data_IF_662837909993
#
_entry.id   IF_662837909993
#
_cell.length_a   1.000
_cell.length_b   1.000
_cell.length_c   1.000
_cell.angle_alpha   90.00
_cell.angle_beta   90.00
_cell.angle_gamma   90.00
#
_symmetry.space_group_name_H-M   'P 1'
#
loop_
_entity.id
_entity.type
_entity.pdbx_description
1 polymer ?
#
# COMPACT_ATOMS: atom_id res chain seq x y z
N UNK A 1 -4.29 -8.82 12.04
CA UNK A 1 -3.60 -9.06 11.09
C UNK A 1 -2.53 -9.46 10.89
N UNK A 2 -1.66 -10.39 10.40
CA UNK A 2 -0.28 -10.86 9.91
C UNK A 2 -0.16 -10.79 8.21
N UNK A 3 0.37 -9.53 7.91
CA UNK A 3 1.22 -9.62 6.61
C UNK A 3 2.62 -9.71 6.15
N UNK A 4 3.04 -10.42 5.12
CA UNK A 4 4.60 -10.42 5.05
C UNK A 4 4.89 -9.16 4.14
N UNK A 5 6.19 -8.85 4.20
CA UNK A 5 6.36 -7.08 3.64
C UNK A 5 5.80 -7.10 2.01
N UNK A 6 5.86 -8.35 1.61
CA UNK A 6 5.25 -8.39 -0.07
C UNK A 6 3.73 -7.97 0.19
N UNK A 7 3.19 -8.79 1.09
CA UNK A 7 2.03 -8.85 1.04
C UNK A 7 1.10 -7.28 1.74
N UNK A 8 2.10 -6.94 2.71
CA UNK A 8 1.66 -5.36 3.14
C UNK A 8 2.13 -4.44 1.91
N UNK A 9 3.32 -4.12 1.13
CA UNK A 9 3.15 -3.23 -0.08
C UNK A 9 2.09 -3.73 -1.01
N UNK A 10 1.99 -4.77 -1.05
CA UNK A 10 0.53 -4.94 -2.67
C UNK A 10 -0.78 -4.48 -1.41
N UNK A 11 -0.95 -4.84 -0.06
CA UNK A 11 -2.11 -4.19 0.33
C UNK A 11 -2.40 -2.37 0.09
N UNK A 12 -1.26 -1.60 -0.01
CA UNK A 12 -0.85 0.00 0.00
C UNK A 12 -1.53 -0.32 -1.59
N UNK A 13 -0.85 -0.83 -2.50
CA UNK A 13 -0.88 -0.41 -3.64
C UNK A 13 -2.60 -0.46 -4.04
N UNK A 14 -3.37 -1.66 -3.64
CA UNK A 14 -4.84 -2.12 -3.98
C UNK A 14 -5.34 -1.10 -3.03
N UNK A 15 -5.24 -0.50 -2.08
CA UNK A 15 -5.61 0.44 -1.39
C UNK A 15 -6.03 1.79 -2.19
N UNK A 16 -4.73 2.50 -2.48
CA UNK A 16 -4.57 3.39 -3.29
C UNK A 16 -5.67 2.82 -4.76
N UNK A 17 -5.54 2.09 -4.99
CA UNK A 17 -5.75 1.71 -6.70
C UNK A 17 -7.80 1.78 -6.45
N UNK A 18 -8.36 1.34 -5.35
CA UNK A 18 -9.36 1.78 -4.76
C UNK A 18 -10.12 2.83 -5.26
N UNK A 19 -9.31 4.07 -4.66
CA UNK A 19 -9.66 5.47 -4.72
C UNK A 19 -9.90 5.93 -6.13
N UNK A 20 -8.70 5.12 -6.97
CA UNK A 20 -8.32 5.79 -8.29
C UNK A 20 -9.61 5.37 -9.07
N UNK A 21 -10.11 3.85 -8.58
CA UNK A 21 -11.17 3.44 -9.65
C UNK A 21 -12.22 4.45 -9.45
N UNK A 22 -12.89 5.13 -8.07
CA UNK A 22 -13.32 6.20 -8.34
C UNK A 22 -13.48 7.45 -8.77
N UNK A 23 -12.55 7.72 -8.37
CA UNK A 23 -12.10 9.23 -8.60
C UNK A 23 -11.68 9.49 -9.98
N UNK A 24 -11.10 8.41 -10.67
CA UNK A 24 -9.99 8.40 -11.57
C UNK A 24 -9.08 9.99 -12.06
N UNK A 25 -8.47 10.42 -10.41
CA UNK A 25 -7.41 11.22 -10.17
C UNK A 25 -6.33 10.82 -10.48
N UNK A 26 -5.78 11.71 -11.58
CA UNK A 26 -4.84 11.58 -12.37
C UNK A 26 -3.55 11.29 -11.46
N UNK A 27 -3.05 12.18 -9.96
CA UNK A 27 -1.76 11.97 -9.06
C UNK A 27 -1.91 10.56 -8.87
N UNK A 28 -3.37 10.05 -8.02
CA UNK A 28 -3.46 8.93 -8.10
C UNK A 28 -3.28 7.48 -8.63
N UNK A 29 -3.23 7.91 -10.62
CA UNK A 29 -2.84 7.28 -11.31
C UNK A 29 -1.57 7.26 -11.66
N UNK A 30 -1.28 8.50 -11.62
CA UNK A 30 0.56 8.57 -11.73
C UNK A 30 1.32 7.84 -10.97
N UNK A 31 0.89 7.97 -9.49
CA UNK A 31 1.39 7.19 -8.27
C UNK A 31 1.70 5.87 -8.22
N UNK A 32 0.28 5.24 -8.63
CA UNK A 32 -0.29 3.84 -9.26
C UNK A 32 0.70 3.42 -10.55
N UNK A 33 1.18 4.13 -10.99
CA UNK A 33 2.45 3.90 -12.18
C UNK A 33 3.87 3.88 -11.56
N UNK A 34 3.78 4.35 -10.97
CA UNK A 34 5.21 4.93 -10.46
C UNK A 34 5.49 3.71 -9.09
N UNK A 35 4.39 3.27 -8.67
CA UNK A 35 4.64 1.93 -7.70
C UNK A 35 3.85 0.56 -8.39
N UNK A 36 3.96 0.85 -9.58
CA UNK A 36 3.65 -0.54 -9.97
C UNK A 36 3.80 -1.96 -9.57
N UNK A 37 3.22 -2.65 -9.50
CA UNK A 37 3.45 -4.25 -8.93
C UNK A 37 3.26 -5.14 -10.02
N UNK A 38 2.87 -4.80 -11.04
CA UNK A 38 2.82 -5.78 -12.23
C UNK A 38 3.83 -6.46 -12.63
N UNK A 39 5.46 -5.66 -11.80
CA UNK A 39 6.55 -6.39 -12.27
C UNK A 39 7.43 -6.55 -11.24
N UNK A 40 7.09 -7.17 -10.56
CA UNK A 40 7.36 -8.08 -9.45
C UNK A 40 8.13 -9.47 -10.00
N UNK A 41 9.06 -9.23 -10.80
CA UNK A 41 9.66 -10.31 -11.25
C UNK A 41 10.83 -10.84 -9.76
N UNK A 42 10.68 -11.75 -9.49
CA UNK A 42 11.56 -12.76 -8.37
C UNK A 42 11.31 -11.84 -7.10
N UNK A 43 9.99 -11.19 -6.72
CA UNK A 43 9.81 -10.07 -5.38
C UNK A 43 10.58 -8.66 -5.52
N UNK A 44 11.02 -8.20 -6.42
CA UNK A 44 11.80 -6.86 -6.97
C UNK A 44 10.73 -6.08 -7.79
N UNK A 45 10.36 -4.67 -7.35
CA UNK A 45 9.77 -3.94 -7.74
C UNK A 45 9.60 -4.03 -9.17
N UNK A 46 8.91 -3.22 -10.31
CA UNK A 46 9.25 -2.33 -11.59
C UNK A 46 9.90 -1.21 -11.26
N UNK A 47 10.04 -0.65 -10.05
CA UNK A 47 10.54 0.90 -9.54
C UNK A 47 11.15 -0.10 -8.60
N UNK A 48 12.45 -0.50 -8.51
CA UNK A 48 13.40 -0.62 -7.71
C UNK A 48 13.88 0.51 -6.60
N UNK A 49 13.73 1.67 -6.53
CA UNK A 49 13.71 3.28 -5.98
C UNK A 49 12.32 3.01 -4.91
N UNK A 50 11.50 2.36 -5.15
CA UNK A 50 9.71 2.59 -4.22
C UNK A 50 10.31 1.20 -3.75
N UNK A 51 10.71 0.18 -3.76
CA UNK A 51 11.48 -0.91 -3.53
C UNK A 51 12.09 -1.20 -2.06
N UNK A 52 12.86 -0.34 -2.35
CA UNK A 52 14.43 0.30 -1.38
C UNK A 52 14.07 1.04 -0.27
N UNK A 53 13.21 2.12 -0.26
CA UNK A 53 12.30 3.17 0.44
C UNK A 53 11.09 2.35 1.39
N UNK A 54 10.86 1.60 0.50
CA UNK A 54 9.93 0.46 1.91
C UNK A 54 10.29 0.00 2.47
N UNK A 55 11.29 -0.64 1.68
CA UNK A 55 12.62 -1.88 2.91
C UNK A 55 12.70 -1.22 3.72
N UNK A 56 13.48 0.21 3.27
CA UNK A 56 14.65 1.25 4.51
C UNK A 56 13.35 1.94 5.38
N UNK A 57 11.93 2.22 5.15
CA UNK A 57 10.85 2.13 6.01
C UNK A 57 10.41 1.15 7.03
N UNK A 58 10.20 -0.10 6.33
CA UNK A 58 9.80 -1.08 6.75
C UNK A 58 11.51 -1.58 7.96
N UNK A 59 12.53 -1.48 8.35
CA UNK A 59 13.56 -1.75 8.43
C UNK A 59 13.47 -1.03 9.88
N UNK A 60 12.71 0.25 10.03
CA UNK A 60 12.82 0.97 11.27
C UNK A 60 11.54 0.38 12.48
N UNK A 61 10.73 -0.55 11.91
CA UNK A 61 9.87 -1.60 12.29
C UNK A 61 10.67 -2.71 12.81
N UNK A 62 10.81 -3.19 14.52
CA UNK A 62 11.74 -4.27 14.65
C UNK A 62 10.76 -5.59 14.48
N UNK A 63 11.29 -5.79 13.24
CA UNK A 63 10.72 -7.07 12.46
C UNK A 63 11.63 -8.63 13.46
N UNK A 64 12.49 -8.11 13.99
CA UNK A 64 13.84 -9.28 14.01
C UNK A 64 13.64 -10.09 14.94
N UNK A 65 12.62 -10.26 15.63
CA UNK A 65 12.43 -10.78 16.70
C UNK A 65 10.71 -11.47 16.40
N UNK A 66 10.26 -11.50 14.45
CA UNK A 66 9.28 -12.11 14.66
C UNK A 66 9.79 -13.35 13.87
N UNK A 67 9.13 -14.44 14.21
CA UNK A 67 9.69 -15.60 13.41
C UNK A 67 9.24 -15.72 12.11
N UNK A 68 8.63 -14.88 11.50
CA UNK A 68 8.10 -14.61 9.85
C UNK A 68 8.73 -13.24 9.17
N UNK A 69 8.73 -12.44 10.00
CA UNK A 69 9.30 -10.84 9.57
C UNK A 69 7.73 -10.69 8.89
N UNK A 70 6.61 -10.09 9.75
CA UNK A 70 5.41 -10.17 9.49
C UNK A 70 5.36 -8.48 9.90
N UNK A 71 4.40 -7.86 9.12
CA UNK A 71 3.93 -6.57 9.42
C UNK A 71 2.58 -7.25 10.18
N UNK A 72 2.11 -6.10 11.69
CA UNK A 72 0.73 -6.01 11.88
C UNK A 72 0.28 -4.81 10.84
N UNK A 73 -1.42 -4.76 11.51
CA UNK A 73 -2.34 -4.27 10.64
C UNK A 73 -1.91 -2.68 10.83
N UNK A 74 -1.56 -2.71 12.71
CA UNK A 74 -1.77 -0.88 12.87
C UNK A 74 0.02 -0.48 11.86
N UNK A 75 0.48 -1.43 12.50
CA UNK A 75 1.70 -0.86 11.79
C UNK A 75 2.08 -0.58 10.44
N UNK A 76 0.94 -1.29 9.55
CA UNK A 76 1.33 -1.30 8.16
C UNK A 76 0.29 0.10 7.87
N UNK A 77 -0.45 0.71 8.80
CA UNK A 77 -1.35 2.15 7.96
C UNK A 77 -0.21 2.72 8.51
N UNK A 78 0.85 3.13 9.53
CA UNK A 78 1.73 3.83 9.85
C UNK A 78 3.15 3.94 8.76
N UNK A 79 3.58 2.57 8.75
CA UNK A 79 4.33 2.31 6.91
C UNK A 79 3.85 2.99 6.08
N UNK A 80 2.64 3.13 5.06
CA UNK A 80 2.05 3.44 4.22
C UNK A 80 2.28 4.85 4.32
N UNK A 81 1.58 5.78 5.61
CA UNK A 81 1.93 6.86 5.50
C UNK A 81 3.29 7.30 5.41
N UNK A 82 4.86 7.03 6.44
CA UNK A 82 5.19 7.56 6.20
C UNK A 82 6.36 6.89 4.56
N UNK A 83 5.74 6.17 4.40
CA UNK A 83 6.31 5.56 2.93
C UNK A 83 5.53 6.64 1.73
N UNK A 84 4.79 7.18 1.95
CA UNK A 84 4.39 8.10 1.11
C UNK A 84 4.62 9.84 1.16
N UNK A 85 4.83 9.56 2.44
CA UNK A 85 5.81 11.38 2.53
C UNK A 85 7.25 10.66 1.99
N UNK A 86 7.81 10.01 1.98
CA UNK A 86 9.49 9.55 1.65
C UNK A 86 9.58 9.43 0.17
N UNK A 87 8.03 8.47 -0.35
CA UNK A 87 8.89 8.39 -1.93
C UNK A 87 7.86 9.47 -3.00
N UNK A 88 6.44 10.27 -2.40
CA UNK A 88 5.55 10.50 -2.92
C UNK A 88 5.77 12.09 -2.27
N UNK A 89 6.21 12.76 -1.68
CA UNK A 89 6.64 13.56 -0.87
C UNK A 89 5.41 14.95 -1.17
N UNK A 90 5.89 16.08 -1.97
CA UNK A 90 4.74 17.28 -2.69
C UNK A 90 4.25 16.86 -3.68
N UNK A 91 5.09 15.68 -4.67
CA UNK A 91 4.57 15.64 -6.40
C UNK A 91 3.49 14.78 -6.82
N UNK A 92 2.35 14.77 -5.76
CA UNK A 92 0.82 14.16 -5.75
C UNK A 92 -0.07 14.60 -4.33
N UNK A 93 -1.07 14.89 -5.32
CA UNK A 93 -2.18 15.79 -4.36
C UNK A 93 -2.58 14.27 -3.91
N UNK A 94 -2.06 13.91 -2.81
CA UNK A 94 -2.50 12.60 -1.76
C UNK A 94 -3.85 12.76 -0.38
N UNK A 95 -4.19 13.92 -0.29
CA UNK A 95 -4.92 14.43 1.20
C UNK A 95 -6.39 13.02 1.12
N UNK A 96 -7.14 12.61 -0.18
CA UNK A 96 -8.24 11.50 0.19
C UNK A 96 -7.10 10.04 1.11
N UNK A 97 -5.92 9.53 0.49
CA UNK A 97 -5.48 8.34 0.85
C UNK A 97 -5.09 8.52 2.69
N UNK A 98 -4.45 9.85 2.84
CA UNK A 98 -3.64 10.51 4.27
C UNK A 98 -5.13 10.59 4.98
N UNK A 99 -6.05 11.08 4.59
CA UNK A 99 -7.57 11.52 5.57
C UNK A 99 -7.82 9.92 5.60
N UNK A 100 -8.04 9.16 4.74
CA UNK A 100 -8.46 7.68 5.21
C UNK A 100 -7.79 6.30 6.25
N UNK A 101 -6.61 7.22 5.93
CA UNK A 101 -5.57 6.30 6.85
C UNK A 101 -5.72 6.71 8.27
N UNK A 102 -5.87 8.47 8.36
CA UNK A 102 -6.28 8.57 9.46
C UNK A 102 -7.17 8.54 10.69
N UNK A 103 -8.47 8.27 9.48
CA UNK A 103 -10.06 7.68 9.70
C UNK A 103 -9.34 5.90 10.32
N UNK A 104 -8.45 5.06 9.61
CA UNK A 104 -8.61 3.67 10.09
C UNK A 104 -7.25 4.02 11.39
N UNK A 105 -6.50 4.28 11.67
CA UNK A 105 -5.30 3.87 12.68
C UNK A 105 -6.30 4.91 13.98
N UNK A 106 -7.17 6.04 13.63
CA UNK A 106 -8.03 6.08 14.89
C UNK A 106 -9.24 4.90 15.58
N UNK A 107 -9.42 4.44 14.54
CA UNK A 107 -10.77 3.90 14.58
C UNK A 107 -12.21 4.19 14.11
N UNK A 108 -12.06 5.18 13.57
CA UNK A 108 -13.28 6.29 13.33
C UNK A 108 -13.74 6.29 11.71
N UNK A 109 -13.91 4.96 11.38
CA UNK A 109 -13.92 4.59 10.02
C UNK A 109 -15.68 4.60 9.74
N UNK A 110 -16.25 3.94 8.44
CA UNK A 110 -17.73 3.66 8.49
C UNK A 110 -17.21 2.01 7.86
N UNK A 111 -18.69 1.43 7.57
CA UNK A 111 -18.39 0.44 6.63
C UNK A 111 -18.10 -0.05 5.34
N UNK A 112 -18.17 1.60 5.19
CA UNK A 112 -17.65 1.48 3.58
C UNK A 112 -16.10 1.42 3.30
N UNK A 113 -15.32 2.06 4.47
CA UNK A 113 -13.78 2.17 4.50
C UNK A 113 -13.35 1.42 4.66
N UNK A 114 -14.15 0.44 5.86
CA UNK A 114 -13.30 -0.81 6.61
C UNK A 114 -13.77 -2.04 5.40
N UNK A 115 -14.67 -2.17 4.69
CA UNK A 115 -14.85 -2.90 3.30
C UNK A 115 -13.68 -3.09 1.91
N UNK A 116 -13.42 -1.77 1.94
CA UNK A 116 -12.75 -1.24 0.90
C UNK A 116 -11.23 -1.68 1.15
N UNK A 117 -10.60 -1.24 3.47
CA UNK A 117 -9.75 -1.66 3.60
C UNK A 117 -9.56 -3.35 3.60
N UNK A 118 -10.36 -3.85 4.07
CA UNK A 118 -10.43 -5.23 4.18
C UNK A 118 -10.71 -5.78 2.36
N UNK A 119 -10.81 -5.39 1.38
CA UNK A 119 -10.67 -6.05 0.05
C UNK A 119 -8.93 -5.91 -0.41
N UNK A 120 -8.44 -4.76 0.04
CA UNK A 120 -7.16 -3.99 -0.63
C UNK A 120 -6.32 -5.45 0.32
N UNK A 121 -6.32 -5.81 1.89
CA UNK A 121 -6.05 -6.64 1.89
C UNK A 121 -5.93 -8.02 1.41
N UNK A 122 -7.23 -8.26 1.08
CA UNK A 122 -7.49 -9.69 0.47
C UNK A 122 -6.59 -9.78 -0.91
N UNK A 123 -6.86 -8.79 -1.22
CA UNK A 123 -5.71 -8.81 -3.02
C UNK A 123 -4.22 -8.62 -2.75
N UNK A 124 -4.09 -7.97 -1.45
CA UNK A 124 -2.96 -7.88 -1.07
C UNK A 124 -2.01 -9.40 -0.91
N UNK A 125 -2.90 -10.77 -0.49
CA UNK A 125 -2.37 -11.68 -0.65
C UNK A 125 -2.47 -12.72 -1.31
N UNK A 126 -3.36 -12.42 -2.76
CA UNK A 126 -3.62 -13.41 -3.33
C UNK A 126 -2.10 -13.21 -4.15
N UNK A 127 -2.17 -14.59 -5.07
CA UNK A 127 -1.00 -14.72 -5.80
C UNK A 127 -0.93 -14.49 -6.76
N UNK A 128 -0.63 -13.21 -7.12
CA UNK A 128 -0.45 -12.54 -8.25
C UNK A 128 0.08 -12.94 -10.13
N UNK A 129 -1.28 -13.73 -10.57
CA UNK A 129 -1.01 -14.09 -11.72
C UNK A 129 -2.18 -13.20 -12.51
N UNK A 130 -2.75 -11.90 -11.82
CA UNK A 130 -3.32 -10.63 -12.75
C UNK A 130 -3.08 -9.51 -12.61
N UNK A 131 -3.39 -8.74 -13.92
CA UNK A 131 -2.50 -7.69 -14.57
C UNK A 131 -3.43 -6.67 -13.23
N UNK A 132 -2.63 -5.54 -12.28
CA UNK A 132 -2.36 -4.32 -11.80
C UNK A 132 -3.36 -4.06 -12.87
N UNK A 133 -4.13 -2.60 -13.22
CA UNK A 133 -5.02 -2.05 -13.87
C UNK A 133 -6.65 -2.64 -14.16
N UNK A 134 -7.38 -2.08 -13.52
CA UNK A 134 -8.71 -2.28 -14.63
C UNK A 134 -8.65 -1.89 -15.62
N UNK A 135 -7.88 -1.43 -16.68
CA UNK A 135 -7.80 -1.19 -18.17
C UNK A 135 -7.95 -3.10 -18.18
N UNK A 136 -8.88 -2.39 -18.94
CA UNK A 136 -8.88 -3.96 -20.03
C UNK A 136 -8.57 -4.20 -21.25
#
# INVERSE_FOLDING_TARGET
>A
MKLCVKEAYLTMVWFIDSFYCESKDNDLGALLGDLSPSTFLDCISADPAAWDIWNKIISKFDLKDREYKYVKEDELLKIIELFLNDFAGNCFELGIIYENLGLLSNNNFDSELLERWNKAIKKGKEKHSEHFYGLK
#
